data_IF_639055377170
#
_entry.id   IF_639055377170
#
_cell.length_a   1.000
_cell.length_b   1.000
_cell.length_c   1.000
_cell.angle_alpha   90.00
_cell.angle_beta   90.00
_cell.angle_gamma   90.00
#
_symmetry.space_group_name_H-M   'P 1'
#
loop_
_entity.id
_entity.type
_entity.pdbx_description
1 polymer ?
#
# COMPACT_ATOMS: atom_id res chain seq x y z
N UNK A 1 8.29 -19.38 -8.80
CA UNK A 1 9.30 -19.82 -8.32
C UNK A 1 9.75 -19.71 -7.27
N UNK A 2 10.27 -18.66 -6.53
CA UNK A 2 10.64 -18.15 -5.70
C UNK A 2 9.64 -18.88 -4.47
N UNK A 3 8.13 -18.78 -4.30
CA UNK A 3 7.46 -19.28 -3.58
C UNK A 3 7.65 -21.35 -2.97
N UNK A 4 7.98 -21.98 -4.36
CA UNK A 4 8.31 -23.37 -4.62
C UNK A 4 9.67 -23.61 -3.88
N UNK A 5 11.10 -22.41 -4.11
CA UNK A 5 12.09 -22.61 -3.30
C UNK A 5 12.30 -22.49 -2.05
N UNK A 6 10.97 -21.56 -1.61
CA UNK A 6 10.82 -21.83 -0.32
C UNK A 6 10.30 -22.93 0.54
N UNK A 7 9.30 -23.12 0.26
CA UNK A 7 8.62 -24.28 0.68
C UNK A 7 9.55 -25.63 0.64
N UNK A 8 10.42 -25.63 -0.84
CA UNK A 8 11.89 -26.84 -0.18
C UNK A 8 12.81 -26.88 0.84
N UNK A 9 13.32 -25.50 0.97
CA UNK A 9 14.33 -25.10 1.85
C UNK A 9 14.22 -24.32 3.32
N UNK A 10 12.72 -24.97 3.45
CA UNK A 10 11.82 -24.39 5.04
C UNK A 10 12.29 -24.54 6.20
N UNK A 11 13.70 -25.96 5.86
CA UNK A 11 14.43 -26.37 7.56
C UNK A 11 15.71 -25.47 7.69
N UNK A 12 16.33 -24.93 6.35
CA UNK A 12 17.38 -24.54 6.40
C UNK A 12 17.39 -22.98 6.41
N UNK A 13 17.44 -22.34 8.08
CA UNK A 13 17.13 -20.56 8.08
C UNK A 13 18.22 -20.09 7.36
N UNK A 14 19.48 -20.06 6.93
CA UNK A 14 20.03 -19.17 6.16
C UNK A 14 19.68 -18.90 4.68
N UNK A 15 19.20 -20.40 4.48
CA UNK A 15 18.67 -20.14 2.67
C UNK A 15 17.20 -19.58 2.97
N UNK A 16 16.48 -19.48 4.14
CA UNK A 16 15.10 -18.93 4.04
C UNK A 16 15.48 -17.73 4.32
N UNK A 17 16.37 -17.22 5.09
CA UNK A 17 16.65 -15.65 4.78
C UNK A 17 16.94 -15.28 3.63
N UNK A 18 17.86 -15.91 3.01
CA UNK A 18 17.97 -14.88 1.71
C UNK A 18 16.70 -14.93 0.48
N UNK A 19 16.24 -16.01 0.97
CA UNK A 19 14.90 -15.98 0.63
C UNK A 19 13.93 -14.95 0.49
N UNK A 20 13.94 -14.39 1.62
CA UNK A 20 13.06 -13.28 2.69
C UNK A 20 13.43 -12.26 2.21
N UNK A 21 14.73 -12.10 1.62
CA UNK A 21 15.67 -10.78 1.23
C UNK A 21 15.17 -11.03 -0.22
N UNK A 22 15.20 -11.86 -0.51
CA UNK A 22 14.62 -11.27 -2.50
C UNK A 22 13.13 -11.30 -2.50
N UNK A 23 12.17 -11.60 -1.61
CA UNK A 23 11.06 -11.51 -1.17
C UNK A 23 10.57 -10.12 -0.87
N UNK A 24 11.62 -9.35 -0.67
CA UNK A 24 11.45 -7.82 -0.48
C UNK A 24 11.30 -7.16 -1.29
N UNK A 25 12.29 -7.68 -2.58
CA UNK A 25 12.11 -6.47 -4.11
C UNK A 25 11.16 -6.83 -4.60
N UNK A 26 10.31 -8.24 -4.72
CA UNK A 26 8.73 -8.26 -5.16
C UNK A 26 8.14 -7.18 -5.20
N UNK A 27 7.58 -6.87 -6.00
CA UNK A 27 6.45 -5.71 -6.27
C UNK A 27 5.29 -6.34 -5.58
N UNK A 28 3.94 -5.74 -5.26
CA UNK A 28 3.39 -5.76 -4.10
C UNK A 28 1.79 -6.83 -5.47
N UNK A 29 1.88 -5.97 -6.53
CA UNK A 29 0.53 -6.98 -7.22
C UNK A 29 1.49 -8.55 -7.83
N UNK A 30 2.35 -8.80 -7.65
CA UNK A 30 2.87 -10.14 -7.70
C UNK A 30 2.74 -10.96 -6.27
N UNK A 31 3.15 -10.11 -5.40
CA UNK A 31 3.48 -10.86 -4.33
C UNK A 31 1.94 -11.22 -3.61
N UNK A 32 0.69 -10.34 -4.16
CA UNK A 32 -0.28 -10.53 -4.14
C UNK A 32 -1.17 -11.68 -4.99
N UNK A 33 -0.84 -12.29 -5.56
CA UNK A 33 -0.74 -13.59 -6.52
C UNK A 33 -0.87 -14.55 -5.93
N UNK A 34 0.62 -14.68 -4.98
CA UNK A 34 1.12 -15.67 -4.01
C UNK A 34 0.63 -15.47 -3.10
N UNK A 35 -0.18 -14.56 -2.71
CA UNK A 35 -0.24 -14.28 -1.09
C UNK A 35 -0.92 -15.92 -0.40
N UNK A 36 -1.90 -15.83 -0.68
CA UNK A 36 -2.66 -17.43 -0.18
C UNK A 36 -1.80 -18.73 0.14
N UNK A 37 -0.60 -19.14 -1.06
CA UNK A 37 0.19 -20.05 -0.83
C UNK A 37 1.39 -19.34 0.38
N UNK A 38 1.43 -18.33 0.48
CA UNK A 38 2.26 -17.58 1.50
C UNK A 38 1.86 -17.71 2.54
N UNK A 39 1.14 -17.44 2.78
CA UNK A 39 -0.15 -17.22 3.80
C UNK A 39 0.21 -18.60 4.56
N UNK A 40 -0.76 -19.37 3.59
CA UNK A 40 -0.52 -21.21 4.10
C UNK A 40 0.48 -21.83 4.29
N UNK A 41 1.63 -21.33 3.54
CA UNK A 41 3.12 -21.60 3.89
C UNK A 41 3.39 -21.08 5.58
N UNK A 42 3.41 -19.99 5.71
CA UNK A 42 3.65 -19.33 7.18
C UNK A 42 3.11 -20.09 8.28
N UNK A 43 1.80 -20.35 8.20
CA UNK A 43 0.52 -21.06 9.18
C UNK A 43 1.34 -22.61 9.39
N UNK A 44 1.55 -22.93 8.13
CA UNK A 44 1.70 -24.49 8.44
C UNK A 44 3.01 -25.26 8.33
N UNK A 45 4.22 -24.64 7.79
CA UNK A 45 5.19 -24.97 7.18
C UNK A 45 6.43 -24.42 8.21
N UNK A 46 6.19 -22.63 8.49
CA UNK A 46 7.34 -22.02 8.80
C UNK A 46 7.02 -21.83 10.50
N UNK A 47 6.02 -22.36 11.14
CA UNK A 47 5.88 -21.61 12.28
C UNK A 47 6.87 -21.92 13.20
N UNK A 48 7.07 -20.54 14.09
CA UNK A 48 8.00 -20.13 14.54
C UNK A 48 9.47 -19.78 14.09
N UNK A 49 9.42 -19.04 12.56
CA UNK A 49 10.37 -18.65 12.38
C UNK A 49 10.43 -17.33 11.71
N UNK A 50 11.35 -16.28 12.77
CA UNK A 50 11.37 -14.68 12.68
C UNK A 50 11.11 -14.06 11.61
N UNK A 51 11.68 -14.57 10.76
CA UNK A 51 12.25 -13.58 9.37
C UNK A 51 10.93 -13.44 8.16
N UNK A 52 10.80 -14.65 7.95
CA UNK A 52 9.39 -15.02 7.45
C UNK A 52 8.39 -13.94 8.15
N UNK A 53 7.92 -13.94 9.43
CA UNK A 53 7.01 -13.28 10.20
C UNK A 53 7.48 -11.82 10.23
N UNK A 54 8.57 -11.55 10.60
CA UNK A 54 8.92 -10.19 10.26
C UNK A 54 8.76 -9.07 8.84
N UNK A 55 9.00 -10.24 7.92
CA UNK A 55 8.64 -10.14 6.35
C UNK A 55 6.84 -9.72 6.06
N UNK A 56 6.45 -10.76 6.53
CA UNK A 56 4.88 -10.59 6.57
C UNK A 56 4.12 -9.04 7.15
N UNK A 57 4.37 -9.03 8.06
CA UNK A 57 4.33 -7.99 9.17
C UNK A 57 4.78 -6.16 8.99
N UNK A 58 5.97 -6.36 8.16
CA UNK A 58 6.47 -5.15 7.34
C UNK A 58 5.95 -4.71 6.07
N UNK A 59 5.49 -5.74 5.61
CA UNK A 59 4.34 -5.74 4.21
C UNK A 59 2.90 -5.24 5.04
N UNK A 60 2.55 -5.65 5.83
CA UNK A 60 0.92 -5.73 6.56
C UNK A 60 1.45 -3.69 6.61
N UNK A 61 2.30 -3.38 7.12
CA UNK A 61 2.52 -2.22 7.48
C UNK A 61 2.78 -1.14 6.53
N UNK A 62 3.38 -1.52 5.53
CA UNK A 62 3.35 -0.32 4.95
C UNK A 62 1.91 -0.16 3.33
N UNK A 63 1.35 -1.48 3.55
CA UNK A 63 -0.12 -1.52 2.63
C UNK A 63 -1.56 -1.92 3.50
N UNK A 64 -2.24 -1.32 3.56
CA UNK A 64 -3.51 -1.36 4.38
C UNK A 64 -4.16 -2.53 3.61
N UNK A 65 -3.81 -2.68 2.37
CA UNK A 65 -5.18 -3.31 1.07
C UNK A 65 -4.02 -5.11 1.63
N UNK A 66 -2.90 -4.52 1.28
CA UNK A 66 -2.07 -6.13 1.67
C UNK A 66 -2.85 -6.69 3.24
N UNK A 67 -2.50 -6.08 3.85
CA UNK A 67 -2.85 -6.63 5.35
C UNK A 67 -4.19 -6.81 5.47
N UNK A 68 -5.32 -6.28 5.02
CA UNK A 68 -6.42 -6.81 4.89
C UNK A 68 -6.74 -8.08 4.38
N UNK A 69 -6.13 -8.20 3.47
CA UNK A 69 -5.90 -9.82 2.94
C UNK A 69 -5.38 -10.93 3.62
N UNK A 70 -4.17 -10.05 4.14
CA UNK A 70 -3.37 -11.36 5.07
C UNK A 70 -4.73 -11.65 5.97
N UNK A 71 -4.90 -10.82 6.64
CA UNK A 71 -5.91 -10.61 7.93
C UNK A 71 -6.93 -11.70 7.40
N UNK A 72 -7.85 -11.80 6.60
CA UNK A 72 -8.71 -12.78 5.92
C UNK A 72 -8.03 -14.01 5.87
N UNK A 73 -6.86 -14.34 5.78
CA UNK A 73 -6.15 -15.78 5.59
C UNK A 73 -5.97 -16.11 6.43
N UNK A 74 -5.12 -15.20 7.56
CA UNK A 74 -5.01 -15.44 8.98
C UNK A 74 -6.43 -15.93 10.09
N UNK A 75 -7.60 -15.21 9.62
CA UNK A 75 -8.56 -15.83 10.54
C UNK A 75 -9.36 -16.83 10.03
N UNK A 76 -9.46 -16.76 8.44
CA UNK A 76 -10.00 -18.21 8.41
C UNK A 76 -9.03 -19.21 8.83
N UNK A 77 -7.57 -19.54 9.02
CA UNK A 77 -7.22 -20.16 9.61
C UNK A 77 -6.82 -19.99 11.18
N UNK A 78 -7.20 -19.19 11.71
CA UNK A 78 -7.88 -19.41 13.22
C UNK A 78 -9.29 -20.16 13.35
N UNK A 79 -10.12 -19.85 12.84
CA UNK A 79 -11.22 -20.34 12.82
C UNK A 79 -11.33 -21.86 12.29
N UNK A 80 -10.66 -22.32 11.02
CA UNK A 80 -9.96 -23.41 10.65
C UNK A 80 -9.39 -24.59 12.10
N UNK A 81 -8.53 -24.20 13.10
CA UNK A 81 -8.29 -24.46 14.18
C UNK A 81 -9.22 -24.82 15.02
N UNK A 82 -10.20 -24.92 14.82
CA UNK A 82 -11.32 -26.06 16.01
C UNK A 82 -11.14 -27.30 15.89
N UNK A 83 -10.20 -28.06 14.77
CA UNK A 83 -10.02 -29.44 14.68
C UNK A 83 -8.38 -29.58 14.64
N UNK A 84 -8.04 -28.41 15.70
CA UNK A 84 -6.15 -28.89 15.37
C UNK A 84 -5.74 -29.20 17.26
N UNK A 85 -5.52 -30.35 17.19
CA UNK A 85 -4.96 -30.58 18.65
C UNK A 85 -3.44 -29.88 19.46
N UNK A 86 -3.02 -29.11 18.51
CA UNK A 86 -1.60 -28.56 18.39
C UNK A 86 -1.90 -27.11 19.78
N UNK A 87 -2.23 -26.93 20.87
CA UNK A 87 -2.60 -25.38 21.74
C UNK A 87 -1.54 -24.23 20.93
N UNK A 88 -0.07 -24.92 20.78
CA UNK A 88 0.74 -24.03 20.42
C UNK A 88 0.61 -23.40 19.20
N UNK A 89 -0.04 -24.23 18.03
CA UNK A 89 -0.46 -24.18 16.53
C UNK A 89 -1.21 -22.88 16.72
N UNK A 90 -2.28 -23.30 17.41
CA UNK A 90 -3.47 -22.10 17.70
C UNK A 90 -3.23 -20.58 18.22
N UNK A 91 -2.54 -20.78 19.00
CA UNK A 91 -1.62 -19.71 19.89
C UNK A 91 -0.68 -19.36 18.94
N UNK A 92 -0.05 -19.83 18.17
CA UNK A 92 0.72 -19.35 16.66
C UNK A 92 -0.14 -18.64 16.12
N UNK A 93 -0.91 -19.06 15.19
CA UNK A 93 -2.08 -18.17 14.29
C UNK A 93 -3.06 -17.02 14.81
N UNK A 94 -3.31 -17.23 16.42
CA UNK A 94 -4.00 -16.30 17.27
C UNK A 94 -3.24 -14.91 17.26
N UNK A 95 -1.54 -14.86 17.86
CA UNK A 95 -0.63 -14.46 18.03
C UNK A 95 -0.36 -13.85 16.60
N UNK A 96 0.07 -14.53 14.68
CA UNK A 96 0.19 -14.22 13.90
C UNK A 96 -0.62 -12.64 13.63
N UNK A 97 -2.02 -13.22 14.02
CA UNK A 97 -3.18 -12.51 13.61
C UNK A 97 -3.43 -10.97 14.23
N UNK A 98 -3.02 -11.00 15.62
CA UNK A 98 -2.80 -9.93 16.19
C UNK A 98 -1.32 -9.09 15.66
N UNK A 99 -0.44 -9.80 15.76
CA UNK A 99 0.28 -9.01 15.00
C UNK A 99 0.62 -8.38 14.14
N UNK A 100 -0.41 -8.92 13.00
CA UNK A 100 -0.86 -8.21 11.67
C UNK A 100 -1.61 -7.10 11.98
N UNK A 101 -2.92 -6.94 12.71
CA UNK A 101 -3.81 -6.04 13.21
C UNK A 101 -2.93 -5.01 13.80
N UNK A 102 -2.24 -5.03 14.71
CA UNK A 102 -1.06 -4.17 15.65
C UNK A 102 -0.26 -3.48 14.23
N UNK A 103 0.35 -4.28 13.19
CA UNK A 103 1.41 -3.72 12.33
C UNK A 103 0.46 -2.90 11.32
N UNK A 104 -0.49 -2.99 10.95
CA UNK A 104 -1.21 -2.23 10.07
C UNK A 104 -1.36 -1.67 10.37
N UNK A 105 -2.18 -0.95 11.97
CA UNK A 105 -2.52 0.14 12.65
C UNK A 105 -1.25 0.82 12.56
N UNK A 106 0.32 0.58 12.91
CA UNK A 106 0.95 1.14 13.40
C UNK A 106 1.94 1.69 12.83
N UNK A 107 2.02 1.10 11.10
CA UNK A 107 2.50 1.52 10.28
C UNK A 107 2.79 2.83 9.82
N UNK A 108 3.97 3.17 9.32
CA UNK A 108 4.24 4.42 8.67
C UNK A 108 3.14 4.92 7.65
N UNK A 109 2.36 6.64 8.43
CA UNK A 109 1.22 6.55 7.70
C UNK A 109 1.50 7.73 6.37
N UNK A 110 2.70 7.62 5.89
CA UNK A 110 3.44 7.97 4.58
C UNK A 110 3.61 7.47 2.95
N UNK A 111 3.04 5.82 3.80
CA UNK A 111 3.46 4.72 2.06
C UNK A 111 1.74 4.73 1.72
N UNK A 112 1.00 5.31 1.93
CA UNK A 112 -0.37 4.95 1.59
C UNK A 112 -0.66 5.31 0.42
N UNK A 113 0.29 5.75 -0.39
CA UNK A 113 0.36 6.43 -1.90
C UNK A 113 1.47 5.29 -2.77
N UNK A 114 1.33 4.06 -2.84
CA UNK A 114 1.96 4.01 -4.09
C UNK A 114 0.48 3.18 -5.56
N UNK A 115 -0.48 3.42 -5.25
CA UNK A 115 -1.59 4.00 -6.29
C UNK A 115 -1.08 4.60 -7.10
N UNK A 116 -0.47 6.00 -6.85
CA UNK A 116 -0.15 7.39 -7.75
C UNK A 116 0.45 6.85 -9.26
N UNK A 117 0.77 5.93 -9.83
CA UNK A 117 1.62 5.22 -10.84
C UNK A 117 0.39 6.22 -11.81
N UNK A 118 -0.34 6.00 -12.00
CA UNK A 118 -1.37 6.48 -13.13
C UNK A 118 -1.96 8.15 -12.73
N UNK A 119 -1.37 8.84 -11.88
CA UNK A 119 -2.18 10.19 -11.75
C UNK A 119 -0.94 11.29 -12.58
N UNK A 120 0.39 11.05 -12.49
CA UNK A 120 0.86 11.54 -13.03
C UNK A 120 0.61 11.89 -14.38
N UNK A 121 0.04 11.14 -15.23
CA UNK A 121 0.21 11.31 -16.66
C UNK A 121 -1.79 11.88 -16.85
N UNK A 122 -2.62 11.63 -15.86
CA UNK A 122 -3.77 12.64 -15.88
C UNK A 122 -3.14 13.90 -15.31
N UNK A 123 -2.48 14.31 -14.55
CA UNK A 123 -1.76 15.48 -14.28
C UNK A 123 -1.25 16.56 -15.30
N UNK A 124 -0.58 15.98 -16.07
CA UNK A 124 0.65 16.52 -16.98
C UNK A 124 -0.51 16.64 -18.51
N UNK A 125 -1.75 15.38 -18.75
CA UNK A 125 -2.62 15.88 -19.78
C UNK A 125 -3.56 17.14 -19.57
N UNK A 126 -4.15 17.36 -18.17
CA UNK A 126 -4.42 18.11 -17.38
C UNK A 126 -4.23 19.26 -17.14
N UNK A 127 -2.73 19.61 -17.10
CA UNK A 127 -1.99 21.51 -17.28
C UNK A 127 -1.76 21.32 -18.71
N UNK A 128 -1.43 20.48 -19.48
CA UNK A 128 -1.70 20.75 -21.17
C UNK A 128 -3.01 21.39 -21.80
N UNK A 129 -4.43 20.85 -21.41
CA UNK A 129 -5.71 21.20 -21.47
C UNK A 129 -5.77 22.30 -21.18
N UNK A 130 -5.39 22.84 -19.99
CA UNK A 130 -5.72 23.82 -19.64
C UNK A 130 -5.14 24.86 -20.13
N UNK A 131 -3.52 24.53 -20.33
CA UNK A 131 -2.59 25.75 -21.14
C UNK A 131 -3.50 26.28 -22.82
N UNK A 132 -4.10 25.02 -23.58
CA UNK A 132 -4.47 25.44 -24.51
C UNK A 132 -5.71 25.76 -24.45
N UNK A 133 -6.49 26.14 -23.87
CA UNK A 133 -7.72 26.69 -23.65
C UNK A 133 -7.34 28.16 -23.51
N UNK A 134 -6.58 28.51 -22.23
CA UNK A 134 -5.97 29.46 -21.90
C UNK A 134 -5.58 30.53 -23.45
N UNK A 135 -4.64 29.49 -24.18
CA UNK A 135 -3.83 30.06 -25.84
C UNK A 135 -5.51 30.78 -26.22
N UNK A 136 -6.63 29.91 -26.51
CA UNK A 136 -7.27 29.76 -27.55
C UNK A 136 -8.42 31.41 -26.96
N UNK A 137 -8.45 31.66 -25.48
CA UNK A 137 -9.19 32.91 -24.76
C UNK A 137 -8.78 33.87 -24.92
N UNK A 138 -7.10 33.58 -24.76
CA UNK A 138 -6.49 34.96 -25.28
C UNK A 138 -6.23 35.45 -26.69
N UNK A 139 -6.54 34.21 -27.55
CA UNK A 139 -6.62 35.16 -28.94
C UNK A 139 -7.92 35.19 -29.37
N UNK A 140 -9.21 35.43 -28.81
CA UNK A 140 -10.46 35.72 -29.07
C UNK A 140 -10.63 37.30 -28.25
N UNK A 141 -9.99 37.51 -27.03
CA UNK A 141 -9.90 38.80 -26.28
C UNK A 141 -9.10 39.48 -27.54
N UNK A 142 -7.91 39.13 -28.06
CA UNK A 142 -7.38 40.21 -29.06
C UNK A 142 -8.27 40.65 -30.14
N UNK A 143 -9.20 39.72 -30.74
CA UNK A 143 -10.01 40.06 -31.96
C UNK A 143 -11.42 40.63 -31.17
N UNK A 144 -11.80 40.80 -30.39
CA UNK A 144 -12.44 41.46 -29.84
C UNK A 144 -12.66 42.54 -29.27
N UNK A 145 -12.33 43.77 -29.64
CA UNK A 145 -11.69 44.69 -28.65
C UNK A 145 -13.19 45.67 -27.65
N UNK A 146 -13.40 44.48 -26.83
CA UNK A 146 -14.26 45.82 -25.53
C UNK A 146 -13.54 46.06 -24.84
N UNK A 147 -13.79 47.44 -25.40
CA UNK A 147 -13.34 48.52 -23.83
C UNK A 147 -13.67 47.92 -23.04
N UNK A 148 -13.20 47.43 -21.76
CA UNK A 148 -13.75 47.34 -20.44
C UNK A 148 -12.99 48.61 -20.13
N UNK A 149 -14.20 49.50 -19.25
CA UNK A 149 -14.10 51.17 -18.60
C UNK A 149 -13.00 51.03 -17.37
N UNK A 150 -12.15 52.36 -17.09
CA UNK A 150 -11.58 51.85 -15.95
C UNK A 150 -12.35 52.11 -14.83
N UNK A 151 -11.87 51.03 -14.32
CA UNK A 151 -12.56 51.03 -12.29
C UNK A 151 -11.50 52.06 -11.45
N UNK A 152 -12.81 52.86 -11.02
CA UNK A 152 -12.61 54.01 -10.36
C UNK A 152 -11.72 53.70 -9.01
N UNK A 153 -11.01 53.82 -8.40
CA UNK A 153 -10.45 54.02 -7.50
C UNK A 153 -10.98 54.32 -6.10
N UNK A 154 -11.46 53.45 -5.41
CA UNK A 154 -11.84 53.91 -4.34
C UNK A 154 -10.97 53.59 -2.80
N UNK A 155 -10.71 54.98 -2.74
CA UNK A 155 -10.12 55.32 -0.83
C UNK A 155 -10.43 54.65 -0.23
N UNK A 156 -9.33 54.27 0.50
CA UNK A 156 -8.96 54.27 2.23
C UNK A 156 -10.26 54.82 3.20
N UNK A 157 -10.52 54.50 3.96
CA UNK A 157 -10.67 54.65 5.25
C UNK A 157 -10.55 53.80 6.65
N UNK A 158 -9.08 54.59 7.09
CA UNK A 158 -8.97 54.35 8.73
C UNK A 158 -9.76 54.57 9.36
N UNK A 159 -10.06 53.59 10.53
CA UNK A 159 -9.98 54.37 11.73
C UNK A 159 -10.21 53.70 12.91
N UNK A 160 -9.08 54.04 13.48
CA UNK A 160 -8.82 53.43 14.98
C UNK A 160 -9.86 53.49 15.79
N UNK A 161 -10.30 52.50 16.74
CA UNK A 161 -10.36 52.09 18.31
C UNK A 161 -10.44 51.36 18.70
#
# INVERSE_FOLDING_TARGET
MAVSYLYRYRRKRGVLDYLCNELYVVEYGDLEKYLPQICHMIVYHLKGNPTIERFLMDKCSSSIHFAVQVYWFLEAAVEDSSRENSKKAIEFRRKLKAQCETSAINGPSNMRTEDAVDTEMAQTLISSNLNESQGQLSSLVQENGVELCPATPLLRRSRSL
#
